data_IF_954913516556
#
_entry.id   IF_954913516556
#
_cell.length_a   1.000
_cell.length_b   1.000
_cell.length_c   1.000
_cell.angle_alpha   90.00
_cell.angle_beta   90.00
_cell.angle_gamma   90.00
#
_symmetry.space_group_name_H-M   'P 1'
#
loop_
_entity.id
_entity.type
_entity.pdbx_description
1 polymer ?
#
# COMPACT_ATOMS: atom_id res chain seq x y z
N UNK A 1 -13.73 -15.31 -27.80
CA UNK A 1 -13.95 -14.75 -26.32
C UNK A 1 -14.28 -13.35 -26.49
N UNK A 2 -15.62 -12.95 -25.44
CA UNK A 2 -16.49 -12.41 -25.94
C UNK A 2 -15.60 -11.08 -25.15
N UNK A 3 -15.37 -10.10 -25.72
CA UNK A 3 -15.13 -9.13 -25.27
C UNK A 3 -16.09 -8.32 -24.18
N UNK A 4 -15.89 -8.90 -23.42
CA UNK A 4 -16.63 -8.16 -21.79
C UNK A 4 -15.87 -7.01 -21.32
N UNK A 5 -16.36 -5.53 -21.37
CA UNK A 5 -15.67 -4.85 -21.21
C UNK A 5 -14.90 -4.61 -19.49
N UNK A 6 -15.96 -5.59 -18.79
CA UNK A 6 -15.01 -5.72 -17.66
C UNK A 6 -13.87 -6.27 -17.27
N UNK A 7 -13.85 -7.29 -18.47
CA UNK A 7 -12.53 -8.31 -18.54
C UNK A 7 -10.98 -7.18 -19.12
N UNK A 8 -11.61 -6.59 -19.89
CA UNK A 8 -10.44 -5.47 -20.24
C UNK A 8 -10.48 -4.77 -19.09
N UNK A 9 -11.05 -3.73 -18.36
CA UNK A 9 -11.04 -3.24 -17.34
C UNK A 9 -10.34 -3.73 -15.81
N UNK A 10 -10.57 -5.12 -15.81
CA UNK A 10 -9.84 -5.91 -14.83
C UNK A 10 -7.95 -6.31 -15.43
N UNK A 11 -8.10 -6.12 -16.60
CA UNK A 11 -6.26 -6.13 -16.81
C UNK A 11 -5.82 -4.96 -16.74
N UNK A 12 -6.58 -4.25 -17.44
CA UNK A 12 -6.09 -3.07 -17.27
C UNK A 12 -5.86 -2.43 -15.98
N UNK A 13 -6.13 -2.75 -14.85
CA UNK A 13 -6.07 -2.43 -13.59
C UNK A 13 -5.23 -3.11 -12.94
N UNK A 14 -5.16 -4.53 -13.63
CA UNK A 14 -4.23 -5.39 -12.73
C UNK A 14 -2.59 -5.16 -13.21
N UNK A 15 -2.72 -4.58 -14.83
CA UNK A 15 -1.29 -4.03 -15.29
C UNK A 15 -0.85 -2.89 -14.52
N UNK A 16 -1.67 -1.85 -14.40
CA UNK A 16 -1.60 -0.40 -13.52
C UNK A 16 -1.08 -0.85 -12.53
N UNK A 17 -1.39 -1.41 -11.64
CA UNK A 17 -1.46 -1.93 -10.39
C UNK A 17 -0.15 -2.48 -10.15
N UNK A 18 0.13 -3.45 -11.23
CA UNK A 18 1.68 -4.06 -11.29
C UNK A 18 2.77 -3.30 -11.27
N UNK A 19 2.40 -2.10 -12.35
CA UNK A 19 3.69 -0.94 -12.43
C UNK A 19 3.99 -0.22 -11.59
N UNK A 20 2.91 0.11 -10.83
CA UNK A 20 2.78 0.68 -9.85
C UNK A 20 3.36 0.40 -8.19
N UNK A 21 3.09 -1.20 -8.58
CA UNK A 21 3.95 -2.15 -7.38
C UNK A 21 5.54 -2.20 -7.22
N UNK A 22 5.78 -2.73 -8.73
CA UNK A 22 7.31 -3.00 -8.80
C UNK A 22 7.86 -1.31 -9.47
N UNK A 23 7.55 -0.51 -9.67
CA UNK A 23 7.69 0.99 -9.57
C UNK A 23 8.23 1.69 -7.88
N UNK A 24 7.05 1.37 -7.49
CA UNK A 24 7.07 1.81 -6.13
C UNK A 24 8.36 1.07 -4.89
N UNK A 25 8.37 -0.18 -5.33
CA UNK A 25 9.79 -1.04 -4.34
C UNK A 25 10.71 -0.99 -5.38
N UNK A 26 11.31 -0.52 -6.53
CA UNK A 26 12.33 -0.33 -6.42
C UNK A 26 12.80 1.06 -6.65
N UNK A 27 11.74 1.97 -6.60
CA UNK A 27 12.25 3.38 -5.86
C UNK A 27 12.40 3.56 -4.33
N UNK A 28 11.85 2.31 -3.85
CA UNK A 28 12.26 2.90 -2.61
C UNK A 28 13.85 1.62 -2.00
N UNK A 29 13.91 0.81 -3.13
CA UNK A 29 15.05 0.04 -2.94
C UNK A 29 16.33 0.86 -3.10
N UNK A 30 16.10 1.78 -4.08
CA UNK A 30 17.11 2.66 -4.43
C UNK A 30 17.30 3.54 -3.16
N UNK A 31 16.85 4.35 -2.36
CA UNK A 31 17.34 5.24 -1.45
C UNK A 31 18.29 4.73 -0.60
N UNK A 32 19.10 5.43 -0.15
CA UNK A 32 20.60 5.16 0.62
C UNK A 32 20.22 5.18 2.53
N UNK A 33 19.31 5.79 2.88
CA UNK A 33 18.75 6.11 4.03
C UNK A 33 17.40 4.94 4.25
N UNK A 34 17.33 4.40 5.73
CA UNK A 34 15.94 4.08 6.30
C UNK A 34 14.65 4.93 6.43
N UNK A 35 15.33 6.30 6.66
CA UNK A 35 14.17 7.12 7.06
C UNK A 35 13.56 7.45 5.81
N UNK A 36 14.44 7.70 4.51
CA UNK A 36 13.89 8.12 3.18
C UNK A 36 13.18 7.20 2.62
N UNK A 37 13.61 5.67 2.66
CA UNK A 37 12.90 4.65 2.50
C UNK A 37 11.63 4.59 3.46
N UNK A 38 11.54 4.82 4.52
CA UNK A 38 9.73 4.96 5.08
C UNK A 38 9.28 6.58 4.62
N UNK A 39 9.46 7.47 4.48
CA UNK A 39 8.97 8.68 3.51
C UNK A 39 8.81 8.50 2.40
N UNK A 40 9.32 8.19 1.45
CA UNK A 40 9.08 7.30 -0.05
C UNK A 40 7.71 6.29 0.47
N UNK A 41 7.96 5.50 0.66
CA UNK A 41 7.23 4.57 1.23
C UNK A 41 5.81 5.25 1.82
N UNK A 42 5.45 5.41 2.79
CA UNK A 42 4.36 6.33 3.19
C UNK A 42 3.52 7.44 2.13
N UNK A 43 4.80 7.78 1.60
CA UNK A 43 3.78 8.99 0.23
C UNK A 43 3.37 7.66 -0.77
N UNK A 44 3.96 6.88 -0.88
CA UNK A 44 3.54 5.89 -1.75
C UNK A 44 2.43 5.31 -1.92
N UNK A 45 2.20 4.99 -0.22
CA UNK A 45 1.47 4.13 0.47
C UNK A 45 -0.20 5.01 0.41
N UNK A 46 0.12 6.23 0.33
CA UNK A 46 -1.01 7.50 0.27
C UNK A 46 -1.28 7.92 -1.08
N UNK A 47 -0.20 7.58 -2.12
CA UNK A 47 -0.90 7.82 -3.33
C UNK A 47 -1.64 6.86 -4.22
N UNK A 48 -0.92 5.97 -3.90
CA UNK A 48 -1.34 4.17 -4.02
C UNK A 48 -2.98 4.39 -3.54
N UNK A 49 -3.34 4.97 -2.05
CA UNK A 49 -4.37 4.84 -1.18
C UNK A 49 -5.32 5.76 -1.95
N UNK A 50 -5.09 6.91 -2.48
CA UNK A 50 -6.03 8.05 -2.95
C UNK A 50 -6.40 7.40 -4.68
N UNK A 51 -5.28 6.59 -5.08
CA UNK A 51 -5.97 6.42 -6.65
C UNK A 51 -7.07 5.00 -6.23
N UNK A 52 -6.69 4.29 -5.63
CA UNK A 52 -7.51 3.05 -5.03
C UNK A 52 -8.72 3.48 -4.76
N UNK A 53 -8.96 4.40 -3.93
CA UNK A 53 -10.84 5.24 -3.63
C UNK A 53 -10.90 5.74 -5.21
N UNK A 54 -10.74 6.82 -5.66
CA UNK A 54 -11.16 6.73 -6.98
C UNK A 54 -11.71 6.06 -7.80
N UNK A 55 -10.49 4.92 -7.96
CA UNK A 55 -11.27 4.01 -8.72
C UNK A 55 -12.88 3.36 -7.98
N UNK A 56 -12.49 2.96 -6.58
CA UNK A 56 -13.59 2.32 -6.08
C UNK A 56 -14.86 3.22 -5.93
N UNK A 57 -14.87 4.38 -5.84
CA UNK A 57 -15.78 5.14 -6.14
C UNK A 57 -16.39 5.29 -7.28
N UNK A 58 -15.49 5.34 -8.69
CA UNK A 58 -16.17 5.66 -9.74
C UNK A 58 -16.64 4.48 -9.99
N UNK A 59 -16.46 2.59 -9.42
CA UNK A 59 -16.91 1.59 -9.20
C UNK A 59 -18.56 1.63 -8.48
N UNK A 60 -18.34 1.95 -7.71
CA UNK A 60 -19.69 2.07 -6.93
C UNK A 60 -20.71 2.79 -7.06
N UNK A 61 -20.40 4.21 -8.15
CA UNK A 61 -21.31 5.08 -8.64
C UNK A 61 -21.90 4.32 -10.16
N UNK A 62 -21.11 3.29 -10.92
CA UNK A 62 -21.56 2.75 -11.84
C UNK A 62 -22.57 1.66 -11.94
N UNK A 63 -22.56 1.05 -10.20
CA UNK A 63 -22.80 -0.11 -10.08
C UNK A 63 -24.35 0.84 -8.42
N UNK A 64 -24.36 2.15 -8.91
CA UNK A 64 -25.44 2.86 -7.79
C UNK A 64 -25.30 2.32 -6.82
N UNK A 65 -24.55 1.97 -6.00
CA UNK A 65 -24.04 1.34 -4.85
C UNK A 65 -23.82 2.88 -3.37
N UNK A 66 -24.41 3.95 -3.84
CA UNK A 66 -24.16 4.89 -2.79
C UNK A 66 -23.91 4.86 -1.64
N UNK A 67 -24.51 4.32 -0.84
CA UNK A 67 -24.80 4.24 0.52
C UNK A 67 -23.19 3.11 1.18
N UNK A 68 -22.34 2.30 0.05
CA UNK A 68 -21.24 1.87 0.53
C UNK A 68 -20.03 2.61 0.11
N UNK A 69 -19.52 3.89 -0.58
CA UNK A 69 -18.93 4.84 -0.31
C UNK A 69 -18.21 5.34 0.80
N UNK A 70 -19.17 5.82 2.05
CA UNK A 70 -18.36 6.08 3.29
C UNK A 70 -17.40 4.73 3.85
N UNK A 71 -18.38 3.46 3.83
CA UNK A 71 -17.47 2.29 4.37
C UNK A 71 -16.64 1.82 3.94
N UNK A 72 -16.38 2.09 2.79
CA UNK A 72 -14.99 1.94 1.42
C UNK A 72 -13.94 2.98 1.41
N UNK A 73 -14.04 4.26 2.05
CA UNK A 73 -13.63 5.31 2.37
C UNK A 73 -12.78 5.02 4.07
N UNK A 74 -13.74 4.86 4.98
CA UNK A 74 -13.21 4.48 6.46
C UNK A 74 -11.98 3.17 6.27
N UNK A 75 -12.50 1.98 5.00
CA UNK A 75 -11.66 0.79 5.26
C UNK A 75 -10.52 1.05 4.72
N UNK A 76 -10.39 1.90 3.75
CA UNK A 76 -9.40 1.97 3.14
C UNK A 76 -8.29 2.89 3.65
N UNK A 77 -9.19 3.88 4.46
CA UNK A 77 -8.31 4.96 4.99
C UNK A 77 -7.27 4.12 6.61
N UNK A 78 -8.38 3.26 6.91
CA UNK A 78 -7.69 2.33 7.86
C UNK A 78 -6.25 1.52 7.75
N UNK A 79 -6.62 0.73 6.76
CA UNK A 79 -5.51 0.03 6.00
C UNK A 79 -4.42 0.70 5.63
N UNK A 80 -4.62 1.95 5.00
CA UNK A 80 -3.05 2.71 4.92
C UNK A 80 -2.99 3.27 6.15
N UNK A 81 -3.66 3.62 7.12
CA UNK A 81 -3.09 3.72 8.56
C UNK A 81 -2.30 2.77 8.92
N UNK A 82 -2.85 1.56 8.78
CA UNK A 82 -1.90 0.22 9.66
C UNK A 82 -0.49 0.05 8.83
N UNK A 83 -0.96 0.16 7.34
CA UNK A 83 -0.11 -0.21 6.55
C UNK A 83 1.58 0.71 6.84
N UNK A 84 1.19 2.45 7.08
CA UNK A 84 2.28 3.02 7.23
C UNK A 84 2.67 2.85 8.99
N UNK A 85 1.69 2.65 9.35
CA UNK A 85 2.04 2.27 10.79
C UNK A 85 2.97 1.07 11.12
N UNK A 86 2.56 0.21 10.73
CA UNK A 86 3.17 -1.10 10.83
C UNK A 86 4.25 -1.53 10.16
N UNK A 87 4.81 -0.65 8.72
CA UNK A 87 5.96 -0.56 8.00
C UNK A 87 7.51 -0.07 8.55
N UNK A 88 8.38 -0.81 8.60
CA UNK A 88 9.61 -0.23 9.61
C UNK A 88 10.55 -0.57 8.52
N UNK A 89 12.07 0.07 8.17
CA UNK A 89 12.90 0.00 7.54
C UNK A 89 13.83 0.14 8.48
N UNK A 90 14.68 -1.55 8.65
CA UNK A 90 15.76 -1.90 9.83
C UNK A 90 17.01 -1.26 8.94
N UNK A 91 17.47 -0.15 9.66
CA UNK A 91 19.19 0.77 9.71
C UNK A 91 20.26 0.01 9.86
N UNK A 92 20.22 -1.48 10.27
CA UNK A 92 21.17 -2.66 9.13
C UNK A 92 21.16 -3.02 8.77
N UNK A 93 20.61 -3.88 8.46
CA UNK A 93 19.85 -4.73 6.99
C UNK A 93 19.46 -4.12 6.33
N UNK A 94 19.00 -2.96 5.93
CA UNK A 94 18.05 -2.42 4.95
C UNK A 94 17.05 -2.88 4.43
N UNK A 95 16.08 -3.68 5.02
CA UNK A 95 15.15 -4.78 4.73
C UNK A 95 14.01 -4.00 5.11
N UNK A 96 12.71 -4.13 4.86
CA UNK A 96 11.70 -3.64 5.11
C UNK A 96 11.41 -4.54 6.52
N UNK A 97 10.67 -4.19 7.29
CA UNK A 97 10.29 -5.19 8.17
C UNK A 97 8.65 -4.98 8.66
N UNK A 98 8.10 -5.48 8.94
CA UNK A 98 6.75 -5.75 9.22
C UNK A 98 6.28 -5.58 10.86
N UNK A 99 5.97 -5.07 11.18
CA UNK A 99 5.18 -5.48 13.11
C UNK A 99 4.06 -6.77 12.84
N UNK A 100 4.44 -7.63 13.34
CA UNK A 100 3.39 -8.80 13.53
C UNK A 100 2.06 -8.44 14.32
N UNK A 101 2.47 -7.41 15.57
CA UNK A 101 1.81 -6.97 16.54
C UNK A 101 0.84 -5.88 15.93
N UNK A 102 -0.95 -6.07 15.74
CA UNK A 102 -1.44 -4.86 15.60
C UNK A 102 -1.49 -3.43 16.60
N UNK A 103 -1.06 -4.36 18.08
CA UNK A 103 -0.88 -2.92 18.91
C UNK A 103 0.48 -3.03 19.74
N UNK A 104 1.13 -3.95 19.66
CA UNK A 104 2.23 -3.76 19.82
C UNK A 104 3.32 -3.31 19.03
N UNK A 105 4.85 -2.60 19.33
CA UNK A 105 5.63 -2.32 18.72
C UNK A 105 6.63 -3.17 18.52
N UNK A 106 6.82 -3.86 17.61
CA UNK A 106 8.05 -4.70 17.15
C UNK A 106 9.22 -4.19 17.49
N UNK A 107 10.01 -4.32 19.02
CA UNK A 107 11.19 -4.04 18.75
C UNK A 107 12.03 -4.49 17.81
N UNK A 108 12.58 -5.34 17.57
CA UNK A 108 13.61 -6.19 16.80
C UNK A 108 12.92 -6.87 15.09
N UNK A 109 14.12 -6.78 14.52
CA UNK A 109 13.49 -6.80 12.85
C UNK A 109 13.93 -8.05 13.10
N UNK A 110 12.86 -8.92 12.12
CA UNK A 110 12.90 -10.87 12.03
C UNK A 110 13.99 -11.41 10.86
N UNK A 111 14.43 -10.09 10.38
CA UNK A 111 16.12 -10.44 9.51
C UNK A 111 17.35 -10.56 10.20
N UNK A 112 17.56 -9.45 11.04
CA UNK A 112 18.40 -9.33 11.60
C UNK A 112 18.69 -9.09 13.34
N UNK A 113 17.71 -9.33 13.67
CA UNK A 113 17.66 -9.75 15.50
C UNK A 113 17.37 -8.05 16.21
N UNK A 114 18.33 -6.87 15.19
CA UNK A 114 18.60 -6.07 15.33
C UNK A 114 17.38 -5.09 16.27
N UNK A 115 17.39 -3.62 17.16
CA UNK A 115 16.40 -2.93 17.33
C UNK A 115 15.88 -2.23 16.60
N UNK A 116 14.61 -2.29 15.97
CA UNK A 116 13.60 -1.49 15.11
C UNK A 116 13.84 -0.13 15.95
N UNK A 117 14.43 0.48 15.52
CA UNK A 117 14.23 2.28 16.30
C UNK A 117 13.22 3.15 16.77
#
# INVERSE_FOLDING_TARGET
>A
MKNDPDAILFIAFAIVWGILALGSTLHVRSRPTPQEKKKWFDRWAIAAGVIFIGVVILLLISWKQYLSIPVWMVLVAGIIFLTIRNTYFCSTCDKRSRSNDWFGKSYHCPHCGNRLR
#
